data_IF_770907976424
#
_entry.id   IF_770907976424
#
_cell.length_a   1.000
_cell.length_b   1.000
_cell.length_c   1.000
_cell.angle_alpha   90.00
_cell.angle_beta   90.00
_cell.angle_gamma   90.00
#
_symmetry.space_group_name_H-M   'P 1'
#
loop_
_entity.id
_entity.type
_entity.pdbx_description
1 polymer ?
#
# COMPACT_ATOMS: atom_id res chain seq x y z
N UNK A 1 -2.54 -4.75 21.44
CA UNK A 1 -3.62 -4.48 20.88
C UNK A 1 -4.08 -5.59 20.71
N UNK A 2 -6.01 -5.93 20.67
CA UNK A 2 -7.07 -7.00 20.61
C UNK A 2 -6.37 -7.99 19.41
N UNK A 3 -6.19 -9.29 19.87
CA UNK A 3 -5.95 -10.74 19.30
C UNK A 3 -6.81 -10.65 17.84
N UNK A 4 -8.05 -10.10 17.67
CA UNK A 4 -9.19 -10.13 17.30
C UNK A 4 -9.14 -8.88 15.69
N UNK A 5 -8.02 -8.23 16.03
CA UNK A 5 -8.27 -6.84 15.30
C UNK A 5 -7.69 -6.81 13.56
N UNK A 6 -8.74 -6.97 13.06
CA UNK A 6 -8.18 -7.34 11.13
C UNK A 6 -8.43 -6.08 10.67
N UNK A 7 -9.09 -5.25 10.96
CA UNK A 7 -9.10 -3.70 10.39
C UNK A 7 -8.58 -2.47 11.38
N UNK A 8 -7.57 -2.07 10.84
CA UNK A 8 -6.86 -0.91 11.60
C UNK A 8 -7.39 0.85 10.63
N UNK A 9 -8.04 1.00 10.98
CA UNK A 9 -8.48 2.69 10.51
C UNK A 9 -7.51 3.70 11.15
N UNK A 10 -6.63 4.60 10.92
CA UNK A 10 -6.46 5.78 11.14
C UNK A 10 -6.31 6.82 10.63
N UNK A 11 -6.59 7.02 9.37
CA UNK A 11 -7.08 8.40 8.08
C UNK A 11 -7.00 8.87 8.77
N UNK A 12 -6.39 10.47 8.57
CA UNK A 12 -6.78 11.94 8.92
C UNK A 12 -6.59 12.37 10.08
N UNK A 13 -5.67 11.81 10.80
CA UNK A 13 -4.97 12.18 12.29
C UNK A 13 -3.58 12.32 12.04
N UNK A 14 -2.45 12.65 12.54
CA UNK A 14 -1.04 13.09 12.77
C UNK A 14 -0.32 12.52 12.78
N UNK A 15 -0.23 10.90 12.38
CA UNK A 15 0.47 9.97 12.40
C UNK A 15 1.63 10.37 11.43
N UNK A 16 3.28 10.31 12.56
CA UNK A 16 4.27 10.78 11.64
C UNK A 16 5.30 9.76 11.81
N UNK A 17 4.96 8.58 12.37
CA UNK A 17 5.99 7.84 12.67
C UNK A 17 4.94 6.22 12.35
N UNK A 18 6.04 5.41 12.30
CA UNK A 18 5.62 3.86 12.14
C UNK A 18 5.75 3.34 13.83
N UNK A 19 6.39 4.04 14.43
CA UNK A 19 6.25 3.82 15.81
C UNK A 19 6.45 4.77 16.85
N UNK A 20 4.95 3.95 17.82
CA UNK A 20 5.42 5.01 19.29
C UNK A 20 6.91 5.03 20.01
N UNK A 21 6.72 6.26 19.92
CA UNK A 21 8.23 6.35 20.80
C UNK A 21 8.15 6.46 21.96
N UNK A 22 8.91 5.30 23.02
CA UNK A 22 8.72 4.55 24.09
C UNK A 22 7.64 4.08 24.60
N UNK A 23 8.47 2.61 25.06
CA UNK A 23 8.11 1.89 25.88
C UNK A 23 6.84 1.25 25.40
N UNK A 24 5.69 0.99 24.81
CA UNK A 24 4.35 0.70 25.14
C UNK A 24 4.03 -0.03 23.06
N UNK A 25 3.97 -1.00 23.08
CA UNK A 25 3.67 -2.08 21.80
C UNK A 25 2.93 -0.72 20.25
N UNK A 26 4.04 -1.87 19.39
CA UNK A 26 3.97 -1.07 18.09
C UNK A 26 2.40 -1.45 17.77
N UNK A 27 0.99 -0.60 17.51
CA UNK A 27 0.30 -1.22 16.11
C UNK A 27 0.07 -2.66 15.57
N UNK A 28 2.05 -2.24 15.26
CA UNK A 28 1.95 -3.35 14.02
C UNK A 28 2.59 -5.28 14.77
N UNK A 29 2.50 -4.87 15.89
CA UNK A 29 2.82 -5.93 16.63
C UNK A 29 1.41 -6.89 16.32
N UNK A 30 0.03 -6.49 16.23
CA UNK A 30 -0.98 -7.05 15.62
C UNK A 30 -0.81 -7.40 14.34
N UNK A 31 0.31 -9.17 14.16
CA UNK A 31 0.02 -9.58 13.11
C UNK A 31 -0.93 -10.39 12.29
N UNK A 32 -2.31 -10.02 13.50
CA UNK A 32 -3.46 -10.60 12.31
C UNK A 32 -4.62 -9.14 11.87
N UNK A 33 -3.58 -8.08 11.65
CA UNK A 33 -4.46 -6.99 10.45
C UNK A 33 -4.17 -7.33 8.92
N UNK A 34 -5.46 -7.58 8.34
CA UNK A 34 -6.21 -7.68 6.98
C UNK A 34 -5.84 -6.44 6.18
N UNK A 35 -6.57 -5.20 6.87
CA UNK A 35 -6.25 -3.80 6.15
C UNK A 35 -6.29 -2.88 7.14
N UNK A 36 -5.54 -1.78 6.39
CA UNK A 36 -4.31 -1.10 7.30
C UNK A 36 -4.67 0.35 6.42
N UNK A 37 -5.13 1.38 6.91
CA UNK A 37 -5.70 2.65 6.58
C UNK A 37 -4.92 3.66 7.30
N UNK A 38 -4.32 4.56 6.39
CA UNK A 38 -3.01 5.22 7.31
C UNK A 38 -2.96 6.89 6.19
N UNK A 39 -4.08 6.71 5.39
CA UNK A 39 -4.37 7.79 4.53
C UNK A 39 -4.60 9.09 5.24
N UNK A 40 -4.03 10.52 4.54
CA UNK A 40 -3.95 11.41 4.96
C UNK A 40 -3.44 11.75 5.89
N UNK A 41 -2.47 11.11 6.45
CA UNK A 41 -1.65 11.74 7.56
C UNK A 41 0.03 12.23 6.98
N UNK A 42 0.88 11.89 7.89
CA UNK A 42 2.39 12.61 7.54
C UNK A 42 3.40 11.67 7.83
N UNK A 43 3.13 10.34 7.27
CA UNK A 43 3.61 9.09 7.09
C UNK A 43 5.06 9.49 6.55
N UNK A 44 6.39 9.64 6.97
CA UNK A 44 7.36 9.57 6.30
C UNK A 44 7.72 8.00 5.32
N UNK A 45 8.38 7.52 4.40
CA UNK A 45 9.23 6.56 3.84
C UNK A 45 9.81 5.90 5.04
N UNK A 46 9.46 4.18 5.34
CA UNK A 46 9.99 3.48 6.47
C UNK A 46 11.63 3.76 6.03
N UNK A 47 12.36 3.84 7.06
CA UNK A 47 13.84 4.36 6.50
C UNK A 47 14.44 3.37 7.49
N UNK A 48 15.51 2.53 7.01
CA UNK A 48 16.62 1.49 7.46
C UNK A 48 15.66 0.26 7.72
N UNK A 49 16.43 -0.70 8.39
CA UNK A 49 15.87 -1.95 8.26
C UNK A 49 14.72 -2.49 9.00
N UNK A 50 13.77 -1.26 8.70
CA UNK A 50 12.29 -1.88 9.60
C UNK A 50 11.44 -2.05 8.60
N UNK A 51 11.40 -3.62 8.98
CA UNK A 51 10.26 -4.41 8.38
C UNK A 51 8.96 -4.86 8.83
N UNK A 52 8.22 -3.76 9.06
CA UNK A 52 7.27 -3.42 10.64
C UNK A 52 6.35 -3.95 9.45
N UNK A 53 6.31 -3.34 8.45
CA UNK A 53 4.92 -3.69 7.54
C UNK A 53 5.12 -5.28 6.70
N UNK A 54 6.20 -5.71 6.47
CA UNK A 54 6.44 -7.26 6.30
C UNK A 54 6.22 -8.08 7.04
N UNK A 55 5.76 -7.54 8.46
CA UNK A 55 5.68 -8.93 9.41
C UNK A 55 3.81 -8.63 9.33
N UNK A 56 3.25 -8.11 8.68
CA UNK A 56 2.12 -8.07 8.72
C UNK A 56 1.25 -8.99 7.57
N UNK A 57 1.67 -10.75 8.12
CA UNK A 57 1.32 -11.58 6.56
C UNK A 57 -0.04 -12.04 6.59
N UNK A 58 -0.66 -11.14 6.95
CA UNK A 58 -2.34 -11.21 6.38
C UNK A 58 -2.77 -9.97 6.07
N UNK A 59 -2.21 -8.92 5.95
CA UNK A 59 -2.25 -7.63 5.01
C UNK A 59 -2.43 -8.20 3.37
N UNK A 60 -3.96 -7.48 3.03
CA UNK A 60 -4.19 -7.66 1.97
C UNK A 60 -4.37 -6.46 1.30
N UNK A 61 -5.10 -5.34 1.90
CA UNK A 61 -5.38 -4.10 1.84
C UNK A 61 -4.37 -3.06 2.62
N UNK A 62 -4.07 -1.99 1.81
CA UNK A 62 -2.96 -1.20 2.33
C UNK A 62 -2.94 0.25 1.83
N UNK A 63 -3.84 1.56 2.61
CA UNK A 63 -4.01 2.94 2.13
C UNK A 63 -2.95 3.58 2.66
N UNK A 64 -2.27 4.35 1.67
CA UNK A 64 -0.95 5.02 2.69
C UNK A 64 -1.20 6.58 1.91
N UNK A 65 -2.47 6.49 1.10
CA UNK A 65 -2.59 7.82 -0.10
C UNK A 65 -2.73 9.13 0.51
N UNK A 66 -2.16 10.37 0.27
CA UNK A 66 -2.23 11.54 0.68
C UNK A 66 -0.93 11.46 1.53
N UNK A 67 0.02 10.86 2.05
CA UNK A 67 1.45 10.89 2.83
C UNK A 67 2.23 11.65 1.96
N UNK A 68 3.49 11.86 3.19
CA UNK A 68 5.00 12.20 2.66
C UNK A 68 6.16 10.96 2.18
N UNK A 69 5.65 9.93 1.73
CA UNK A 69 6.35 8.47 0.98
C UNK A 69 7.25 9.24 -0.37
N UNK A 70 8.40 8.57 0.07
CA UNK A 70 9.31 8.96 -1.46
C UNK A 70 9.67 7.71 -2.17
N UNK A 71 9.33 6.33 -1.31
CA UNK A 71 9.16 5.20 -1.38
C UNK A 71 8.42 4.39 -1.53
N UNK A 72 8.05 2.72 -2.05
CA UNK A 72 7.30 1.79 -1.48
C UNK A 72 8.28 1.00 -0.60
N UNK A 73 7.31 0.95 0.70
CA UNK A 73 8.14 0.23 1.59
C UNK A 73 8.31 -0.83 1.79
N UNK A 74 8.90 -2.01 2.78
CA UNK A 74 9.14 -3.29 1.98
C UNK A 74 7.57 -3.89 2.69
N UNK A 75 6.99 -4.62 1.31
CA UNK A 75 5.85 -5.07 1.97
C UNK A 75 5.37 -6.56 2.65
N UNK A 76 4.39 -6.72 2.88
CA UNK A 76 4.31 -8.26 3.27
C UNK A 76 3.60 -9.25 1.70
N UNK A 77 4.29 -10.21 0.79
CA UNK A 77 3.66 -10.53 -0.11
C UNK A 77 2.10 -11.04 -0.16
N UNK A 78 1.11 -10.91 1.07
CA UNK A 78 0.02 -10.94 0.73
C UNK A 78 -0.52 -9.53 0.53
N UNK A 79 0.12 -8.25 -0.09
CA UNK A 79 -0.69 -7.48 0.17
C UNK A 79 -1.48 -7.47 -1.46
N UNK A 80 -2.65 -6.94 -1.79
CA UNK A 80 -3.16 -7.38 -3.17
C UNK A 80 -3.84 -5.74 -3.45
N UNK A 81 -4.21 -4.82 -2.46
CA UNK A 81 -4.38 -3.78 -3.06
C UNK A 81 -3.34 -2.41 -2.36
N UNK A 82 -2.89 -1.43 -3.25
CA UNK A 82 -2.42 -0.79 -2.59
C UNK A 82 -2.34 0.96 -3.13
N UNK A 83 -2.54 1.52 -1.87
CA UNK A 83 -3.35 3.01 -2.13
C UNK A 83 -2.13 3.90 -1.99
N UNK A 84 -1.35 4.31 -2.87
CA UNK A 84 -0.33 5.26 -2.35
C UNK A 84 -0.46 6.70 -3.21
N UNK A 85 -1.40 6.84 -3.95
CA UNK A 85 -1.95 8.02 -4.69
C UNK A 85 -1.72 9.58 -3.31
N UNK A 86 -1.04 10.67 -4.30
CA UNK A 86 -1.11 12.11 -3.14
C UNK A 86 0.27 11.65 -2.39
N UNK A 87 1.07 11.23 -2.95
CA UNK A 87 2.64 10.87 -2.07
C UNK A 87 3.44 11.63 -3.14
N UNK A 88 5.16 11.43 -2.30
CA UNK A 88 5.67 11.94 -3.04
C UNK A 88 6.92 10.84 -3.69
N UNK A 89 6.45 9.87 -4.56
CA UNK A 89 7.73 8.94 -4.74
C UNK A 89 7.73 9.33 -5.98
N UNK A 90 9.01 9.13 -6.34
CA UNK A 90 10.13 9.83 -7.61
C UNK A 90 10.42 9.12 -8.40
N UNK A 91 11.28 7.92 -7.96
CA UNK A 91 11.67 6.86 -8.65
C UNK A 91 11.27 5.69 -8.88
N UNK A 92 10.83 5.64 -10.25
CA UNK A 92 10.22 4.08 -10.99
C UNK A 92 10.57 2.91 -10.97
N UNK A 93 12.18 2.93 -11.03
CA UNK A 93 12.38 2.09 -11.29
C UNK A 93 12.72 1.04 -9.51
N UNK A 94 12.81 2.03 -8.47
CA UNK A 94 12.29 1.30 -7.64
C UNK A 94 11.37 1.02 -7.21
N UNK A 95 10.43 1.73 -7.86
CA UNK A 95 8.85 0.99 -7.58
C UNK A 95 8.68 -0.48 -8.25
N UNK A 96 9.13 0.12 -9.56
CA UNK A 96 9.17 -1.64 -10.35
C UNK A 96 9.92 -2.54 -9.72
N UNK A 97 11.21 -2.40 -8.85
CA UNK A 97 11.20 -3.57 -7.55
C UNK A 97 10.80 -3.39 -6.87
N UNK A 98 10.18 -2.69 -6.08
CA UNK A 98 8.96 -3.22 -4.78
C UNK A 98 7.90 -3.85 -5.54
N UNK A 99 7.14 -3.73 -6.79
CA UNK A 99 5.78 -4.40 -7.37
C UNK A 99 6.36 -5.73 -7.68
N UNK A 100 7.44 -6.06 -8.20
CA UNK A 100 8.07 -7.36 -8.49
C UNK A 100 7.91 -7.84 -7.19
N UNK A 101 7.96 -7.77 -5.90
CA UNK A 101 7.90 -8.82 -4.78
C UNK A 101 6.72 -8.49 -4.47
N UNK A 102 5.70 -8.28 -4.70
CA UNK A 102 4.23 -8.78 -4.51
C UNK A 102 3.73 -9.54 -5.61
N UNK A 103 3.42 -10.89 -5.40
CA UNK A 103 2.67 -11.50 -6.67
C UNK A 103 1.53 -11.70 -6.45
N UNK A 104 0.84 -10.96 -5.82
CA UNK A 104 -0.88 -11.15 -5.37
C UNK A 104 -1.36 -9.84 -5.70
N UNK A 105 -0.75 -8.83 -5.93
CA UNK A 105 -1.09 -7.14 -5.99
C UNK A 105 -1.66 -7.67 -7.30
N UNK A 106 -2.89 -7.03 -7.23
CA UNK A 106 -4.29 -6.74 -8.47
C UNK A 106 -4.69 -5.27 -8.55
N UNK A 107 -4.19 -4.54 -7.59
CA UNK A 107 -4.63 -3.14 -7.52
C UNK A 107 -3.98 -2.27 -6.91
N UNK A 108 -3.17 -1.01 -7.29
CA UNK A 108 -2.20 0.27 -6.96
C UNK A 108 -2.52 1.30 -7.85
N UNK A 109 -2.88 2.41 -6.89
CA UNK A 109 -2.63 3.76 -7.03
C UNK A 109 -1.52 4.60 -6.85
N UNK A 110 -0.82 4.74 -7.43
CA UNK A 110 0.35 5.89 -7.82
C UNK A 110 0.19 7.27 -8.27
N UNK A 111 -1.07 7.48 -8.75
CA UNK A 111 -1.64 8.73 -8.90
C UNK A 111 -1.02 9.83 -8.33
N UNK A 112 -0.56 11.14 -9.09
CA UNK A 112 -0.26 12.59 -8.04
C UNK A 112 0.93 11.92 -7.58
N UNK A 113 1.46 11.00 -8.02
CA UNK A 113 3.43 10.92 -7.41
C UNK A 113 4.03 11.29 -8.80
N UNK A 114 5.58 12.12 -8.08
CA UNK A 114 6.54 12.04 -9.23
C UNK A 114 7.03 11.73 -10.71
N UNK A 115 6.62 10.23 -9.88
CA UNK A 115 7.05 8.87 -10.67
C UNK A 115 5.97 8.95 -11.67
N UNK A 116 4.76 9.23 -11.59
CA UNK A 116 3.83 9.04 -12.63
C UNK A 116 3.88 10.40 -13.33
N UNK A 117 4.07 11.73 -12.41
CA UNK A 117 3.94 12.69 -13.26
C UNK A 117 5.36 12.81 -14.64
N UNK A 118 6.28 12.60 -14.00
CA UNK A 118 7.39 12.93 -14.51
C UNK A 118 8.11 11.49 -16.12
N UNK A 119 7.59 11.30 -16.01
CA UNK A 119 8.07 9.82 -16.84
C UNK A 119 6.26 9.12 -17.45
N UNK A 120 5.63 9.63 -17.89
CA UNK A 120 3.97 9.26 -18.09
C UNK A 120 4.21 8.07 -19.36
N UNK A 121 5.46 8.44 -20.71
CA UNK A 121 5.06 7.14 -21.50
C UNK A 121 5.39 6.10 -20.56
N UNK A 122 7.01 6.04 -20.06
CA UNK A 122 7.40 5.08 -19.24
C UNK A 122 6.71 4.04 -18.13
N UNK A 123 6.14 4.95 -16.96
CA UNK A 123 5.16 5.08 -16.21
C UNK A 123 4.21 3.17 -16.34
N UNK A 124 3.17 3.72 -17.37
CA UNK A 124 2.45 2.79 -17.38
C UNK A 124 3.15 1.13 -17.97
N UNK A 125 4.19 1.20 -18.82
CA UNK A 125 4.67 -0.02 -19.74
C UNK A 125 5.38 -0.48 -18.63
N UNK A 126 6.48 0.20 -17.72
CA UNK A 126 7.31 -0.51 -16.75
C UNK A 126 6.22 -1.16 -15.45
N UNK A 127 5.41 -0.29 -15.06
CA UNK A 127 4.44 -0.94 -13.90
C UNK A 127 4.10 -2.45 -14.50
N UNK A 128 3.28 -2.16 -15.60
CA UNK A 128 2.72 -3.35 -16.28
C UNK A 128 3.95 -4.68 -16.25
N UNK A 129 5.29 -3.89 -17.06
CA UNK A 129 6.16 -4.96 -16.94
C UNK A 129 6.61 -5.63 -15.48
N UNK A 130 6.88 -4.78 -14.52
CA UNK A 130 6.77 -5.21 -13.31
C UNK A 130 6.04 -6.26 -12.55
N UNK A 131 4.66 -5.77 -13.06
CA UNK A 131 3.31 -6.41 -11.80
C UNK A 131 2.27 -7.15 -13.11
N UNK A 132 2.80 -8.00 -13.73
CA UNK A 132 2.10 -8.77 -14.56
C UNK A 132 0.51 -8.96 -14.25
N UNK A 133 0.26 -9.63 -13.06
CA UNK A 133 -1.23 -9.67 -12.14
C UNK A 133 -1.94 -8.69 -12.11
N UNK A 134 -1.51 -7.49 -12.31
CA UNK A 134 -2.14 -6.11 -11.94
C UNK A 134 -3.60 -6.21 -13.03
N UNK A 135 -4.27 -6.06 -12.21
CA UNK A 135 -5.77 -5.93 -13.14
C UNK A 135 -6.47 -4.40 -12.99
N UNK A 136 -5.80 -3.59 -11.78
CA UNK A 136 -6.25 -2.18 -11.89
C UNK A 136 -5.03 -1.16 -11.61
N UNK A 137 -5.02 -0.41 -12.31
CA UNK A 137 -3.69 0.61 -12.27
C UNK A 137 -3.97 2.22 -12.24
N UNK A 138 -4.12 2.58 -11.38
CA UNK A 138 -4.49 4.18 -11.16
C UNK A 138 -6.37 3.74 -11.31
N UNK A 139 -6.87 4.66 -12.05
CA UNK A 139 -7.95 4.87 -12.54
C UNK A 139 -8.51 4.39 -13.59
N UNK A 140 -7.50 3.37 -14.22
CA UNK A 140 -7.48 2.75 -15.20
C UNK A 140 -7.87 1.17 -15.00
N UNK A 141 -8.76 0.26 -15.23
CA UNK A 141 -8.53 -0.74 -15.27
C UNK A 141 -8.10 -1.62 -16.97
N UNK A 142 -7.43 -2.76 -16.32
CA UNK A 142 -7.00 -3.58 -17.35
C UNK A 142 -7.77 -4.66 -18.24
N UNK A 143 -8.67 -4.90 -17.55
CA UNK A 143 -9.35 -5.76 -17.98
C UNK A 143 -9.17 -7.59 -18.24
N UNK A 144 -8.04 -7.62 -16.87
CA UNK A 144 -8.13 -9.09 -16.93
C UNK A 144 -8.62 -9.28 -15.79
N UNK A 145 -9.51 -10.32 -15.49
CA UNK A 145 -10.13 -10.01 -13.93
C UNK A 145 -8.83 -11.34 -12.88
N UNK A 146 -9.34 -10.44 -11.83
CA UNK A 146 -8.20 -10.54 -10.80
C UNK A 146 -8.32 -11.55 -10.40
N UNK A 147 -6.78 -12.09 -10.38
CA UNK A 147 -6.90 -13.80 -10.16
C UNK A 147 -7.20 -13.72 -8.65
N UNK A 148 -7.34 -12.83 -7.62
CA UNK A 148 -7.83 -13.38 -6.58
C UNK A 148 -8.58 -12.17 -6.17
N UNK A 149 -9.85 -13.19 -5.80
CA UNK A 149 -10.61 -12.61 -5.13
C UNK A 149 -10.92 -12.91 -3.56
N UNK A 150 -10.89 -11.72 -2.53
CA UNK A 150 -11.08 -11.85 -1.01
C UNK A 150 -12.50 -12.37 -1.14
N UNK A 151 -12.88 -13.87 -0.98
CA UNK A 151 -13.31 -15.00 -0.81
C UNK A 151 -13.83 -14.66 0.76
N UNK A 152 -14.21 -13.22 1.40
CA UNK A 152 -15.06 -12.91 2.30
C UNK A 152 -15.11 -10.93 2.57
N UNK A 153 -15.83 -10.76 1.80
CA UNK A 153 -15.97 -9.01 2.36
C UNK A 153 -18.07 -9.02 2.01
N UNK A 154 -18.35 -9.72 2.53
CA UNK A 154 -20.00 -8.87 3.12
C UNK A 154 -20.23 -7.90 3.58
N UNK A 155 -18.79 -6.59 3.04
CA UNK A 155 -19.88 -5.60 4.08
C UNK A 155 -19.15 -4.44 2.98
N UNK A 156 -20.41 -3.97 2.69
CA UNK A 156 -20.46 -2.66 1.59
C UNK A 156 -19.34 -1.64 1.73
N UNK A 157 -18.49 -1.39 0.88
CA UNK A 157 -17.71 -0.75 0.16
C UNK A 157 -18.14 0.57 -0.11
N UNK A 158 -18.31 1.37 0.86
CA UNK A 158 -18.91 2.81 0.64
C UNK A 158 -17.22 3.69 0.33
N UNK A 159 -17.01 3.57 -0.85
CA UNK A 159 -16.03 4.46 -1.57
C UNK A 159 -16.29 6.28 -1.53
N UNK A 160 -15.43 6.60 -0.26
CA UNK A 160 -15.70 7.55 -0.18
C UNK A 160 -15.20 8.44 -1.30
N UNK A 161 -15.87 9.90 -2.03
CA UNK A 161 -15.51 10.56 -2.52
C UNK A 161 -14.57 11.55 -1.96
#
# INVERSE_FOLDING_TARGET
VPESLRIASMSSNRVTAWTVSAGEHSILEATNIEQLHLAHNQMPTLQGSSNILKQLCKLWELDLAGNVMATIPPLPSSVVELWMNDNSVENLAEVCAALKELPKLATVYLERNPCQTDAPPLYRSQILAACSNLHQLDATELGAEPKWTHQDTSHSILKHR
#
